data_IF_483403574601
#
_entry.id   IF_483403574601
#
_cell.length_a   1.000
_cell.length_b   1.000
_cell.length_c   1.000
_cell.angle_alpha   90.00
_cell.angle_beta   90.00
_cell.angle_gamma   90.00
#
_symmetry.space_group_name_H-M   'P 1'
#
loop_
_entity.id
_entity.type
_entity.pdbx_description
1 polymer ?
#
# COMPACT_ATOMS: atom_id res chain seq x y z
N UNK A 1 12.37 -33.09 -15.88
CA UNK A 1 12.15 -32.71 -14.71
C UNK A 1 10.72 -31.75 -14.44
N UNK A 2 9.79 -32.69 -14.02
CA UNK A 2 8.07 -32.38 -13.22
C UNK A 2 8.37 -31.09 -12.31
N UNK A 3 7.86 -29.84 -13.07
CA UNK A 3 7.23 -28.92 -12.83
C UNK A 3 6.11 -28.76 -11.62
N UNK A 4 5.77 -29.93 -10.46
CA UNK A 4 4.96 -30.20 -9.86
C UNK A 4 4.10 -28.39 -9.32
N UNK A 5 3.31 -27.92 -9.50
CA UNK A 5 2.65 -26.56 -9.06
C UNK A 5 2.55 -26.84 -7.73
N UNK A 6 3.21 -26.59 -6.96
CA UNK A 6 2.79 -26.09 -5.72
C UNK A 6 1.81 -25.71 -5.09
N UNK A 7 0.39 -25.73 -4.99
CA UNK A 7 -1.17 -25.38 -4.82
C UNK A 7 -0.49 -25.08 -2.86
N UNK A 8 -1.11 -23.96 -2.69
CA UNK A 8 -0.99 -23.34 -1.06
C UNK A 8 -2.01 -22.76 -1.13
N UNK A 9 -3.17 -22.47 -0.17
CA UNK A 9 -4.28 -21.79 0.52
C UNK A 9 -3.35 -20.47 0.67
N UNK A 10 -3.92 -18.84 0.31
CA UNK A 10 -3.47 -18.09 0.54
C UNK A 10 -4.58 -16.99 0.76
N UNK A 11 -4.46 -16.12 1.81
CA UNK A 11 -5.71 -14.93 1.68
C UNK A 11 -4.90 -13.76 0.76
N UNK A 12 -5.68 -13.42 0.01
CA UNK A 12 -4.96 -12.02 -0.58
C UNK A 12 -5.73 -11.13 -0.41
N UNK A 13 -5.14 -9.36 0.34
CA UNK A 13 -5.52 -8.42 0.52
C UNK A 13 -5.26 -7.38 -0.32
N UNK A 14 -6.13 -6.70 -1.33
CA UNK A 14 -5.71 -5.56 -2.31
C UNK A 14 -6.99 -4.10 -1.21
N UNK A 15 -6.42 -3.29 -1.39
CA UNK A 15 -7.07 -1.96 -1.07
C UNK A 15 -6.87 -1.15 -1.77
N UNK A 16 -7.95 0.01 -2.21
CA UNK A 16 -7.52 1.23 -2.94
C UNK A 16 -7.90 2.45 -2.73
N UNK A 17 -7.56 3.74 -3.12
CA UNK A 17 -7.71 4.75 -2.99
C UNK A 17 -8.64 5.72 -3.69
N UNK A 18 -10.34 5.69 -3.37
CA UNK A 18 -11.15 6.18 -4.43
C UNK A 18 -10.95 7.60 -4.14
N UNK A 19 -10.76 8.27 -5.47
CA UNK A 19 -10.51 9.82 -5.89
C UNK A 19 -9.05 9.97 -5.25
N UNK A 20 -7.69 9.25 -5.43
CA UNK A 20 -6.87 9.51 -5.17
C UNK A 20 -6.35 11.07 -5.89
N UNK A 21 -6.40 11.05 -7.20
CA UNK A 21 -6.05 11.97 -8.48
C UNK A 21 -6.42 13.56 -7.54
N UNK A 22 -7.74 13.44 -7.32
CA UNK A 22 -8.47 14.29 -6.59
C UNK A 22 -7.86 15.11 -5.29
N UNK A 23 -7.88 13.84 -4.39
CA UNK A 23 -7.18 14.19 -3.06
C UNK A 23 -5.73 14.89 -3.42
N UNK A 24 -4.80 14.44 -4.10
CA UNK A 24 -3.25 15.01 -4.60
C UNK A 24 -3.55 16.36 -5.29
N UNK A 25 -4.27 16.45 -6.21
CA UNK A 25 -4.76 17.73 -6.61
C UNK A 25 -5.32 18.78 -5.25
N UNK A 26 -6.14 18.53 -4.33
CA UNK A 26 -6.54 19.15 -3.38
C UNK A 26 -5.51 19.40 -2.35
N UNK A 27 -4.98 19.02 -1.78
CA UNK A 27 -3.86 18.81 -0.67
C UNK A 27 -3.10 17.22 -0.77
N UNK A 28 -1.97 17.29 -1.09
CA UNK A 28 -0.96 16.36 -1.35
C UNK A 28 -0.66 16.01 -0.06
N UNK A 29 0.30 16.91 0.25
CA UNK A 29 1.02 16.28 2.17
C UNK A 29 -0.19 15.60 2.86
N UNK A 30 -1.17 16.40 3.14
CA UNK A 30 -2.64 15.53 3.74
C UNK A 30 -2.74 14.39 3.21
N UNK A 31 -2.68 14.13 1.87
CA UNK A 31 -3.30 12.48 1.25
C UNK A 31 -2.26 11.83 1.84
N UNK A 32 -1.06 12.02 1.49
CA UNK A 32 0.25 11.05 1.38
C UNK A 32 0.39 10.95 3.24
N UNK A 33 0.18 11.87 4.11
CA UNK A 33 0.33 11.40 5.35
C UNK A 33 -1.11 10.70 5.88
N UNK A 34 -2.24 10.74 5.23
CA UNK A 34 -3.28 9.76 5.46
C UNK A 34 -3.19 8.76 5.14
N UNK A 35 -2.33 8.15 3.54
CA UNK A 35 -2.34 7.31 2.90
C UNK A 35 -1.50 6.16 3.83
N UNK A 36 -0.59 6.99 4.32
CA UNK A 36 0.72 6.33 4.94
C UNK A 36 0.65 6.00 6.86
N UNK A 37 -0.78 6.77 7.12
CA UNK A 37 -1.48 6.26 8.38
C UNK A 37 -2.14 4.72 8.18
N UNK A 38 -2.40 4.98 7.24
CA UNK A 38 -3.89 3.61 6.59
C UNK A 38 -3.13 2.43 6.51
N UNK A 39 -1.54 2.65 5.56
CA UNK A 39 -1.34 1.24 5.06
C UNK A 39 0.05 0.99 6.42
N UNK A 40 0.13 1.61 7.12
CA UNK A 40 1.03 1.21 8.97
C UNK A 40 -0.02 0.51 9.83
N UNK A 41 -1.57 1.13 9.72
CA UNK A 41 -2.12 -0.12 10.09
C UNK A 41 -2.80 -1.36 9.79
N UNK A 42 -2.33 -1.06 8.33
CA UNK A 42 -2.55 -2.51 7.46
C UNK A 42 -1.34 -3.36 7.42
N UNK A 43 -0.70 -2.95 7.15
CA UNK A 43 0.76 -3.50 7.70
C UNK A 43 0.55 -4.01 8.88
N UNK A 44 0.75 -3.39 10.11
CA UNK A 44 0.67 -4.28 11.39
C UNK A 44 -0.11 -4.94 11.84
N UNK A 45 -1.17 -5.01 11.04
CA UNK A 45 -2.51 -6.71 10.65
C UNK A 45 -0.98 -7.98 9.76
N UNK A 46 -1.00 -7.52 8.76
CA UNK A 46 -0.78 -8.11 7.91
C UNK A 46 1.08 -8.96 8.57
N UNK A 47 1.57 -8.14 9.15
CA UNK A 47 2.50 -8.88 9.98
C UNK A 47 2.37 -9.81 11.44
N UNK A 48 1.41 -9.15 11.62
CA UNK A 48 0.87 -9.93 12.97
C UNK A 48 0.41 -11.06 12.68
N UNK A 49 -0.25 -11.42 11.54
CA UNK A 49 -0.42 -12.77 11.23
C UNK A 49 0.64 -13.65 10.16
N UNK A 50 1.57 -12.92 10.42
CA UNK A 50 2.87 -13.74 9.51
C UNK A 50 2.61 -13.94 7.71
N UNK A 51 1.91 -12.34 7.40
CA UNK A 51 1.80 -12.26 6.04
C UNK A 51 2.74 -11.32 5.75
N UNK A 52 2.51 -10.88 4.19
CA UNK A 52 3.42 -10.01 3.77
C UNK A 52 3.29 -9.40 3.01
N UNK A 53 3.37 -8.11 3.26
CA UNK A 53 3.28 -6.98 2.32
C UNK A 53 3.99 -6.73 1.06
N UNK A 54 3.08 -6.80 0.17
CA UNK A 54 3.47 -6.42 -1.20
C UNK A 54 3.31 -4.92 -1.72
N UNK A 55 4.18 -4.07 -2.36
CA UNK A 55 3.87 -2.87 -2.57
C UNK A 55 4.03 -2.32 -3.71
N UNK A 56 3.76 -1.10 -4.55
CA UNK A 56 3.86 -1.15 -6.12
C UNK A 56 4.15 0.45 -6.24
N UNK A 57 4.16 1.20 -5.16
CA UNK A 57 4.20 2.74 -5.41
C UNK A 57 5.09 3.69 -4.43
N UNK A 58 6.07 4.59 -5.24
CA UNK A 58 6.96 5.09 -4.32
C UNK A 58 6.47 6.82 -4.19
N UNK A 59 6.09 7.12 -3.75
CA UNK A 59 5.21 8.55 -3.65
C UNK A 59 6.26 9.81 -2.75
N UNK A 60 6.96 10.13 -4.02
CA UNK A 60 8.28 11.26 -4.05
C UNK A 60 7.14 12.62 -3.86
N UNK A 61 6.62 13.31 -2.59
CA UNK A 61 6.48 14.57 -2.41
C UNK A 61 7.94 15.45 -2.94
N UNK A 62 7.59 16.02 -4.12
CA UNK A 62 8.50 17.07 -4.39
C UNK A 62 8.25 18.42 -2.92
N UNK A 63 9.35 18.60 -2.52
CA UNK A 63 9.27 19.41 -0.95
C UNK A 63 10.24 20.88 -1.94
N UNK A 64 10.13 21.01 -3.45
CA UNK A 64 11.05 22.03 -3.84
C UNK A 64 9.76 22.79 -4.14
N UNK A 65 9.59 23.35 -3.19
CA UNK A 65 9.08 25.20 -3.59
C UNK A 65 9.10 25.43 -2.13
N UNK A 66 10.06 26.20 -1.61
CA UNK A 66 10.10 27.56 -0.85
C UNK A 66 10.43 28.43 -1.90
#
# INVERSE_FOLDING_TARGET
MDKRVRRKLAAIFSADVKGYSRLMGDNEFSTVETLKRHREVIASFVLQYSGRVVESFEIEIDQSEE
#
